data_IF_480300955905
#
_entry.id   IF_480300955905
#
_cell.length_a   1.000
_cell.length_b   1.000
_cell.length_c   1.000
_cell.angle_alpha   90.00
_cell.angle_beta   90.00
_cell.angle_gamma   90.00
#
_symmetry.space_group_name_H-M   'P 1'
#
loop_
_entity.id
_entity.type
_entity.pdbx_description
1 polymer ?
#
# COMPACT_ATOMS: atom_id res chain seq x y z
N UNK A 1 28.85 -15.04 -3.11
CA UNK A 1 27.30 -14.19 -2.12
C UNK A 1 26.54 -13.70 -3.35
N UNK A 2 25.17 -14.14 -3.34
CA UNK A 2 24.68 -12.95 -3.88
C UNK A 2 24.22 -12.19 -3.68
N UNK A 3 23.52 -10.83 -4.67
CA UNK A 3 24.00 -9.44 -4.41
C UNK A 3 22.74 -9.22 -3.72
N UNK A 4 21.45 -10.29 -3.61
CA UNK A 4 20.48 -9.99 -2.34
C UNK A 4 21.24 -10.14 -1.00
N UNK A 5 21.81 -11.10 -0.94
CA UNK A 5 22.66 -11.32 0.55
C UNK A 5 23.15 -10.09 1.36
N UNK A 6 23.77 -8.87 0.38
CA UNK A 6 24.18 -7.45 0.88
C UNK A 6 23.16 -6.70 1.11
N UNK A 7 22.03 -6.96 0.59
CA UNK A 7 20.86 -5.71 0.70
C UNK A 7 20.46 -5.53 2.16
N UNK A 8 20.37 -4.08 2.63
CA UNK A 8 19.89 -4.16 4.03
C UNK A 8 18.17 -4.11 3.50
N UNK A 9 17.60 -5.00 3.92
CA UNK A 9 16.30 -5.29 3.90
C UNK A 9 15.57 -4.66 4.61
N UNK A 10 15.75 -4.25 5.83
CA UNK A 10 15.78 -3.35 6.85
C UNK A 10 15.10 -1.44 6.51
N UNK A 11 16.56 -1.89 5.64
CA UNK A 11 16.55 -0.15 5.20
C UNK A 11 15.70 0.20 4.17
N UNK A 12 15.57 -1.01 3.37
CA UNK A 12 14.51 -1.07 2.24
C UNK A 12 13.00 -0.88 2.35
N UNK A 13 12.89 -1.83 4.09
CA UNK A 13 11.17 -1.41 3.93
C UNK A 13 11.19 -0.09 4.56
N UNK A 14 11.85 0.13 5.51
CA UNK A 14 11.69 1.47 6.04
C UNK A 14 11.82 2.33 4.73
N UNK A 15 12.58 2.66 4.16
CA UNK A 15 12.85 3.98 2.97
C UNK A 15 11.36 3.34 1.99
N UNK A 16 10.99 2.44 1.54
CA UNK A 16 9.84 1.99 0.61
C UNK A 16 8.35 2.74 1.41
N UNK A 17 8.55 1.95 2.88
CA UNK A 17 7.38 2.66 3.81
C UNK A 17 6.91 3.91 3.96
N UNK A 18 8.14 4.86 3.96
CA UNK A 18 8.64 6.33 4.48
C UNK A 18 7.93 7.13 3.40
N UNK A 19 8.19 6.55 2.13
CA UNK A 19 7.66 7.29 0.47
C UNK A 19 6.27 6.78 0.51
N UNK A 20 5.72 5.18 0.68
CA UNK A 20 4.49 5.01 0.83
C UNK A 20 3.40 5.51 1.55
N UNK A 21 3.55 5.32 2.97
CA UNK A 21 2.70 6.14 3.76
C UNK A 21 2.60 7.40 3.51
N UNK A 22 3.31 8.66 3.44
CA UNK A 22 2.79 9.99 3.00
C UNK A 22 1.90 9.60 2.15
N UNK A 23 2.30 9.28 0.86
CA UNK A 23 1.73 8.85 -0.55
C UNK A 23 0.72 8.26 -0.31
N UNK A 24 0.10 7.65 0.11
CA UNK A 24 -1.27 6.72 0.37
C UNK A 24 -1.75 8.27 1.36
N UNK A 25 -1.70 8.58 2.61
CA UNK A 25 -2.49 9.70 3.22
C UNK A 25 -2.83 10.99 1.52
N UNK A 26 -1.84 11.14 1.19
CA UNK A 26 -1.80 12.16 -0.19
C UNK A 26 -3.29 11.70 -0.39
N UNK A 27 -2.69 10.88 -1.82
CA UNK A 27 -4.24 10.31 -2.18
C UNK A 27 -5.65 10.22 -1.96
N UNK A 28 -5.71 10.01 -0.45
CA UNK A 28 -7.08 10.01 0.60
C UNK A 28 -7.55 10.67 0.37
N UNK A 29 -6.52 12.40 0.91
CA UNK A 29 -7.01 13.79 0.65
C UNK A 29 -7.44 13.96 -0.85
N UNK A 30 -6.45 14.02 -1.74
CA UNK A 30 -6.46 14.35 -3.23
C UNK A 30 -8.25 13.04 -3.76
N UNK A 31 -8.12 12.37 -2.63
CA UNK A 31 -9.74 11.50 -3.66
C UNK A 31 -10.55 12.51 -3.25
N UNK A 32 -10.74 13.26 -1.66
CA UNK A 32 -11.95 14.10 -1.28
C UNK A 32 -11.90 14.89 -2.08
N UNK A 33 -10.83 15.88 -3.19
CA UNK A 33 -10.63 17.02 -3.71
C UNK A 33 -10.81 17.11 -5.13
N UNK A 34 -10.31 16.00 -5.59
CA UNK A 34 -10.89 15.80 -6.80
C UNK A 34 -12.11 15.35 -7.37
N UNK A 35 -12.53 15.70 -8.38
CA UNK A 35 -13.86 15.45 -8.93
C UNK A 35 -13.54 14.16 -9.46
N UNK A 36 -14.56 12.95 -9.18
CA UNK A 36 -14.23 11.75 -10.28
C UNK A 36 -13.84 11.49 -11.62
N UNK A 37 -14.47 12.51 -12.25
CA UNK A 37 -14.20 12.79 -13.56
C UNK A 37 -12.71 13.22 -13.95
N UNK A 38 -12.43 13.31 -12.96
CA UNK A 38 -10.80 13.71 -13.69
C UNK A 38 -9.99 13.09 -12.75
N UNK A 39 -10.06 11.94 -11.90
CA UNK A 39 -9.06 11.06 -11.47
C UNK A 39 -9.27 9.91 -12.06
N UNK A 40 -8.02 9.38 -12.48
CA UNK A 40 -7.53 8.16 -12.53
C UNK A 40 -7.73 7.08 -11.50
N UNK A 41 -8.06 7.02 -10.41
CA UNK A 41 -8.06 6.62 -9.65
C UNK A 41 -9.63 6.76 -8.74
N UNK A 42 -10.10 5.78 -8.19
CA UNK A 42 -11.33 5.58 -7.41
C UNK A 42 -11.34 6.99 -6.45
N UNK A 43 -12.37 7.96 -6.05
CA UNK A 43 -12.50 8.77 -5.09
C UNK A 43 -13.47 8.42 -4.14
N UNK A 44 -13.77 7.14 -4.15
CA UNK A 44 -14.91 6.57 -3.52
C UNK A 44 -14.17 7.22 -1.62
N UNK A 45 -15.47 7.65 -0.86
CA UNK A 45 -15.24 8.24 0.46
C UNK A 45 -14.35 7.23 1.39
N UNK A 46 -15.24 5.40 1.21
CA UNK A 46 -14.38 4.64 2.27
C UNK A 46 -12.71 4.73 1.53
N UNK A 47 -12.75 4.58 0.08
CA UNK A 47 -11.29 4.43 -0.06
C UNK A 47 -10.35 5.31 0.07
N UNK A 48 -10.80 6.61 0.04
CA UNK A 48 -10.00 8.00 1.03
C UNK A 48 -9.64 7.78 1.90
N UNK A 49 -10.69 7.15 3.03
CA UNK A 49 -10.29 7.15 4.40
C UNK A 49 -9.69 6.33 4.68
N UNK A 50 -9.68 4.86 3.74
CA UNK A 50 -8.65 3.99 4.42
C UNK A 50 -7.22 4.17 3.89
N UNK A 51 -7.22 4.96 2.78
CA UNK A 51 -5.50 5.39 1.96
C UNK A 51 -5.17 6.26 3.41
N UNK A 52 -6.46 7.11 4.32
CA UNK A 52 -5.41 7.97 5.05
C UNK A 52 -4.80 7.18 6.24
N UNK A 53 -5.77 6.50 6.63
CA UNK A 53 -5.25 5.76 7.74
C UNK A 53 -4.43 4.84 7.77
N UNK A 54 -4.53 3.98 6.50
CA UNK A 54 -3.39 3.33 5.98
C UNK A 54 -1.77 3.87 6.44
N UNK A 55 -2.12 4.76 5.63
CA UNK A 55 -0.83 6.02 5.41
C UNK A 55 -0.40 6.39 6.61
N UNK A 56 -1.47 6.64 7.94
CA UNK A 56 -1.19 7.38 8.71
C UNK A 56 -0.53 6.30 9.95
N UNK A 57 -0.92 5.17 9.35
CA UNK A 57 -0.24 3.81 10.13
C UNK A 57 1.14 3.48 9.88
N UNK A 58 1.50 3.50 8.46
CA UNK A 58 2.78 3.13 8.12
C UNK A 58 4.07 4.33 8.34
N UNK A 59 2.82 5.67 8.16
CA UNK A 59 3.63 6.53 8.97
C UNK A 59 4.55 6.73 9.94
N UNK A 60 3.38 6.22 11.07
CA UNK A 60 3.59 6.14 12.46
C UNK A 60 4.59 5.35 12.68
N UNK A 61 4.51 4.26 11.92
CA UNK A 61 5.82 2.95 11.84
C UNK A 61 7.02 3.48 11.61
N UNK A 62 7.09 4.37 10.80
CA UNK A 62 8.49 4.71 10.51
C UNK A 62 9.28 5.67 11.42
N UNK A 63 8.29 6.46 11.57
CA UNK A 63 8.68 7.41 12.39
C UNK A 63 9.54 6.77 13.85
N UNK A 64 8.74 5.41 14.27
CA UNK A 64 8.72 4.72 15.44
C UNK A 64 10.25 4.10 15.28
N UNK A 65 10.70 4.34 14.27
CA UNK A 65 12.00 3.82 13.95
C UNK A 65 12.11 2.14 14.22
N UNK A 66 11.10 1.58 14.04
CA UNK A 66 10.24 0.15 13.64
C UNK A 66 11.05 -0.96 12.33
N UNK A 67 12.37 -2.12 12.13
CA UNK A 67 12.63 -1.93 10.70
C UNK A 67 10.85 -3.41 10.73
N UNK A 68 11.43 -3.90 11.98
CA UNK A 68 10.59 -5.04 11.32
C UNK A 68 8.99 -4.44 11.85
N UNK A 69 8.45 -3.71 12.01
CA UNK A 69 6.90 -3.13 11.86
C UNK A 69 6.66 -2.24 10.72
N UNK A 70 7.72 -1.71 9.78
CA UNK A 70 7.77 -1.64 8.59
C UNK A 70 7.89 -2.64 7.88
N UNK A 71 8.21 -3.77 7.97
CA UNK A 71 8.30 -4.81 7.13
C UNK A 71 7.11 -5.59 7.12
N UNK A 72 6.95 -5.61 8.21
CA UNK A 72 5.32 -6.48 8.85
C UNK A 72 4.25 -5.72 8.28
N UNK A 73 4.22 -4.29 7.91
CA UNK A 73 3.48 -3.62 7.65
C UNK A 73 3.62 -3.63 5.61
N UNK A 74 4.31 -3.69 5.23
CA UNK A 74 4.50 -3.86 4.30
C UNK A 74 3.90 -5.20 3.62
N UNK A 75 4.39 -6.53 3.88
CA UNK A 75 4.03 -7.40 3.38
C UNK A 75 2.25 -7.66 4.21
N UNK A 76 1.71 -7.19 5.16
CA UNK A 76 0.40 -7.09 5.44
C UNK A 76 -0.43 -6.51 4.45
N UNK A 77 0.29 -4.94 4.22
CA UNK A 77 -0.48 -4.24 3.27
C UNK A 77 -0.41 -4.56 1.16
N UNK A 78 0.71 -5.61 1.13
CA UNK A 78 0.54 -5.85 -0.14
C UNK A 78 0.16 -7.47 -0.10
N UNK A 79 -0.32 -8.45 0.59
CA UNK A 79 -1.57 -9.15 0.86
C UNK A 79 -2.08 -8.64 0.32
N UNK A 80 -2.74 -7.36 1.51
CA UNK A 80 -4.11 -7.12 1.35
C UNK A 80 -4.52 -6.02 -0.20
N UNK A 81 -3.44 -5.31 -0.59
CA UNK A 81 -3.53 -4.91 -2.28
C UNK A 81 -3.59 -6.69 -3.30
N UNK A 82 -3.19 -7.21 -3.06
CA UNK A 82 -3.25 -8.27 -3.89
C UNK A 82 -4.93 -8.87 -3.84
N UNK A 83 -5.26 -8.92 -2.60
CA UNK A 83 -6.46 -9.24 -1.92
C UNK A 83 -7.72 -8.26 -2.64
N UNK A 84 -7.44 -6.83 -2.63
CA UNK A 84 -8.72 -5.85 -2.92
C UNK A 84 -8.38 -6.13 -4.85
N UNK A 85 -7.27 -6.54 -5.48
CA UNK A 85 -7.48 -7.04 -6.85
C UNK A 85 -7.85 -8.07 -7.27
N UNK A 86 -8.24 -9.04 -6.49
CA UNK A 86 -9.13 -10.35 -6.71
C UNK A 86 -10.09 -9.89 -6.12
N UNK A 87 -10.82 -9.06 -5.01
CA UNK A 87 -12.11 -8.59 -4.71
C UNK A 87 -12.65 -7.90 -5.87
N UNK A 88 -11.95 -6.48 -6.50
CA UNK A 88 -12.63 -6.06 -7.58
C UNK A 88 -12.37 -7.22 -8.78
N UNK A 89 -11.86 -7.69 -9.36
CA UNK A 89 -12.13 -8.65 -10.49
C UNK A 89 -13.51 -9.60 -9.97
N UNK A 90 -13.54 -10.13 -8.98
CA UNK A 90 -14.72 -11.00 -8.63
C UNK A 90 -15.85 -10.29 -8.02
N UNK A 91 -16.15 -8.60 -7.66
CA UNK A 91 -16.88 -8.33 -7.21
C UNK A 91 -17.01 -8.17 -6.03
N UNK A 92 -16.06 -9.07 -4.90
CA UNK A 92 -16.13 -9.45 -3.56
C UNK A 92 -16.12 -7.78 -2.67
N UNK A 93 -16.34 -8.23 -1.44
CA UNK A 93 -16.01 -6.92 -0.12
C UNK A 93 -14.62 -6.84 -0.27
N UNK A 94 -14.27 -5.32 -0.63
CA UNK A 94 -14.71 -3.86 -0.38
C UNK A 94 -15.23 -3.43 -1.44
N UNK A 95 -14.86 -3.96 -2.60
CA UNK A 95 -15.16 -3.68 -4.12
C UNK A 95 -16.59 -2.41 -4.20
N UNK A 96 -17.78 -2.80 -3.92
CA UNK A 96 -18.82 -2.47 -3.59
C UNK A 96 -18.29 -0.64 -3.26
N UNK A 97 -18.22 -0.56 -2.19
CA UNK A 97 -17.95 0.23 -1.07
C UNK A 97 -16.50 1.24 -1.98
N UNK A 98 -15.75 0.57 -2.34
CA UNK A 98 -14.13 1.47 -3.13
C UNK A 98 -14.53 1.52 -4.19
N UNK A 99 -15.06 1.15 -5.17
CA UNK A 99 -15.57 1.56 -6.47
C UNK A 99 -13.97 1.42 -7.26
N UNK A 100 -13.37 0.53 -7.71
CA UNK A 100 -12.08 0.81 -7.75
C UNK A 100 -12.26 0.57 -9.71
N UNK A 101 -10.80 1.16 -10.20
CA UNK A 101 -11.28 2.34 -11.55
C UNK A 101 -9.74 1.19 -12.27
N UNK A 102 -9.68 1.02 -13.45
CA UNK A 102 -8.41 0.70 -13.78
C UNK A 102 -7.33 0.85 -13.11
N UNK A 103 -6.61 2.18 -12.65
CA UNK A 103 -5.52 2.32 -12.01
C UNK A 103 -5.32 1.67 -10.84
N UNK A 104 -6.17 2.23 -9.79
CA UNK A 104 -6.76 0.85 -8.73
C UNK A 104 -5.98 -0.41 -8.73
N UNK A 105 -6.75 -1.27 -9.96
CA UNK A 105 -6.51 -2.38 -10.05
C UNK A 105 -4.79 -2.33 -10.64
N UNK A 106 -4.74 -2.13 -11.40
CA UNK A 106 -2.80 -2.14 -12.03
C UNK A 106 -2.18 -1.91 -10.63
N UNK A 107 -2.33 -0.76 -9.75
CA UNK A 107 -1.77 -0.45 -9.21
C UNK A 107 -1.68 -1.23 -7.28
N UNK A 108 -2.65 -2.23 -7.50
CA UNK A 108 -3.12 -3.31 -6.45
C UNK A 108 -1.64 -4.28 -6.58
N UNK A 109 -1.92 -4.82 -7.81
CA UNK A 109 -1.23 -5.82 -8.11
C UNK A 109 0.48 -5.62 -8.51
N UNK A 110 0.67 -4.52 -9.05
CA UNK A 110 2.27 -4.09 -9.15
C UNK A 110 2.87 -3.63 -7.41
N UNK A 111 2.07 -2.69 -7.07
CA UNK A 111 2.45 -2.06 -5.52
C UNK A 111 2.31 -3.72 -4.29
N UNK A 112 0.86 -4.65 -4.87
CA UNK A 112 1.12 -5.56 -3.76
C UNK A 112 1.63 -6.95 -3.47
N UNK A 113 2.66 -6.74 -5.28
CA UNK A 113 3.70 -8.01 -4.89
C UNK A 113 4.85 -7.36 -4.87
N UNK A 114 5.21 -5.74 -4.88
CA UNK A 114 6.37 -5.35 -4.58
C UNK A 114 6.52 -5.50 -2.98
N UNK A 115 5.34 -4.88 -2.49
CA UNK A 115 5.54 -4.91 -0.72
C UNK A 115 5.18 -5.94 -0.33
N UNK A 116 4.62 -6.59 -0.83
CA UNK A 116 4.72 -8.29 -0.14
C UNK A 116 6.18 -8.84 -0.01
N UNK A 117 6.54 -9.04 -1.18
CA UNK A 117 7.97 -9.37 -1.51
C UNK A 117 8.86 -8.72 -0.44
N UNK A 118 9.02 -7.71 -0.64
CA UNK A 118 10.29 -6.39 0.36
C UNK A 118 9.95 -7.36 2.13
N UNK A 119 8.97 -6.85 2.26
CA UNK A 119 8.03 -7.32 3.48
C UNK A 119 8.57 -8.68 4.11
N UNK A 120 7.98 -9.31 2.87
CA UNK A 120 8.74 -11.06 3.70
C UNK A 120 10.14 -11.27 3.78
N UNK A 121 10.78 -10.58 2.64
CA UNK A 121 12.25 -10.82 2.89
C UNK A 121 12.75 -10.29 3.88
N UNK A 122 12.62 -8.85 4.43
CA UNK A 122 12.71 -7.95 5.65
C UNK A 122 12.20 -8.83 6.65
N UNK A 123 11.39 -9.68 6.83
CA UNK A 123 10.83 -10.13 8.12
C UNK A 123 11.95 -11.84 8.03
N UNK A 124 12.28 -12.21 7.24
CA UNK A 124 13.06 -13.76 7.32
C UNK A 124 14.47 -13.46 7.55
N UNK A 125 14.90 -12.06 7.42
CA UNK A 125 16.46 -11.25 7.63
C UNK A 125 16.82 -10.94 9.45
#
# INVERSE_FOLDING_TARGET
>A
MSALATVDWALVNSRALGVFGPVLILTGIAGFLIPPRLSLMSGAPAYNVFHIVSGAIGTALVLAGTARGCAAFNLAFGALDLYQAAAGAGGFFPARHFRYKLADHILHVVLGLALFAIGWIGLRR
#
